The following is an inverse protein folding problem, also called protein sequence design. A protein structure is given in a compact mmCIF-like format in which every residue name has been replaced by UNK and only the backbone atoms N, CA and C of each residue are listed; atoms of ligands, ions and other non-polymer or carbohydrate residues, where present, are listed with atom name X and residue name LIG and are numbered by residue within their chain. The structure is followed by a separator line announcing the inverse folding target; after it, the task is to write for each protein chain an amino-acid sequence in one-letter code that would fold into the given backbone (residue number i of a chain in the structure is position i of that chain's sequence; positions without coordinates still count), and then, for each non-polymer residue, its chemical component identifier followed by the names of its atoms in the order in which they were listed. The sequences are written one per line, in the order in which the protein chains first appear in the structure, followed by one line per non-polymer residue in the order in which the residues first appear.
data_IF_997734212014
#
_entry.id   IF_997734212014
#
_cell.length_a   1.000
_cell.length_b   1.000
_cell.length_c   1.000
_cell.angle_alpha   90.00
_cell.angle_beta   90.00
_cell.angle_gamma   90.00
#
_symmetry.space_group_name_H-M   'P 1'
#
loop_
_entity.id
_entity.type
_entity.pdbx_description
1 polymer ?
#
# COMPACT_ATOMS: atom_id res chain seq x y z
N UNK A 1 17.14 3.03 -6.07
CA UNK A 1 15.95 3.99 -6.35
C UNK A 1 14.80 3.77 -6.72
N UNK A 2 13.45 4.36 -6.44
CA UNK A 2 12.30 4.05 -6.39
C UNK A 2 11.92 4.01 -8.02
N UNK A 3 10.77 3.10 -8.56
CA UNK A 3 10.51 3.36 -9.78
C UNK A 3 9.06 4.08 -9.92
N UNK A 4 9.08 5.32 -9.58
CA UNK A 4 8.23 5.89 -9.50
C UNK A 4 7.37 6.16 -11.34
N UNK A 5 6.38 5.40 -11.41
CA UNK A 5 5.91 4.99 -12.84
C UNK A 5 4.36 6.11 -12.51
N UNK A 6 4.29 7.48 -13.14
CA UNK A 6 3.29 8.18 -12.91
C UNK A 6 2.31 7.84 -14.26
N UNK A 7 1.62 7.57 -14.46
CA UNK A 7 0.78 6.94 -15.70
C UNK A 7 -0.44 8.17 -15.73
N UNK A 8 -0.64 9.62 -16.34
CA UNK A 8 -1.75 10.42 -16.61
C UNK A 8 -2.89 9.78 -16.99
N UNK A 9 -3.72 9.65 -16.35
CA UNK A 9 -5.23 9.12 -16.23
C UNK A 9 -5.68 9.82 -14.90
N UNK A 10 -6.88 9.67 -14.42
CA UNK A 10 -7.60 10.05 -13.16
C UNK A 10 -6.79 9.01 -12.01
N UNK A 11 -6.21 8.37 -12.27
CA UNK A 11 -5.50 7.34 -11.14
C UNK A 11 -3.94 7.52 -11.06
N UNK A 12 -3.48 7.74 -9.88
CA UNK A 12 -1.90 7.85 -9.80
C UNK A 12 -2.01 6.61 -9.16
N UNK A 13 -1.03 5.57 -9.35
CA UNK A 13 -0.54 4.55 -8.52
C UNK A 13 0.87 4.48 -8.67
N UNK A 14 1.06 4.11 -7.27
CA UNK A 14 2.51 4.08 -6.39
C UNK A 14 3.05 2.81 -5.84
N UNK A 15 3.76 2.24 -6.43
CA UNK A 15 4.27 0.84 -5.75
C UNK A 15 5.01 1.34 -4.96
N UNK A 16 5.18 1.14 -3.69
CA UNK A 16 6.62 1.15 -2.90
C UNK A 16 7.25 -0.02 -2.17
N UNK A 17 8.46 0.00 -1.41
CA UNK A 17 8.93 -0.94 -0.54
C UNK A 17 7.79 -0.99 1.18
N UNK A 18 8.13 -1.82 1.82
CA UNK A 18 7.99 -1.85 3.26
C UNK A 18 8.01 -1.16 3.68
N UNK A 19 9.01 -0.34 4.21
CA UNK A 19 9.31 0.99 5.07
C UNK A 19 8.79 2.05 4.07
N UNK A 20 8.85 2.62 2.91
CA UNK A 20 8.03 3.53 2.66
C UNK A 20 6.94 3.33 3.00
N UNK A 21 6.40 2.20 2.47
CA UNK A 21 4.46 2.53 2.61
C UNK A 21 4.27 2.74 3.51
N UNK A 22 4.77 2.01 5.19
CA UNK A 22 4.82 2.19 6.36
C UNK A 22 4.75 4.11 6.76
N UNK A 23 5.92 4.56 6.22
CA UNK A 23 6.00 5.85 6.14
C UNK A 23 4.55 6.69 5.35
N UNK A 24 3.94 6.08 4.20
CA UNK A 24 3.40 6.81 3.83
C UNK A 24 1.92 6.27 4.70
N UNK A 25 1.78 5.54 5.12
CA UNK A 25 0.64 4.91 6.00
C UNK A 25 0.51 5.51 7.27
N UNK A 26 1.37 6.09 7.83
CA UNK A 26 1.74 7.00 9.12
C UNK A 26 1.27 8.21 9.19
N UNK A 27 1.89 9.14 7.83
CA UNK A 27 1.72 10.32 7.12
C UNK A 27 0.09 10.59 6.87
N UNK A 28 -0.09 9.14 5.93
CA UNK A 28 -1.78 8.98 5.54
C UNK A 28 -2.66 9.41 6.57
N UNK A 29 -2.83 8.82 7.10
CA UNK A 29 -3.66 8.13 8.35
C UNK A 29 -3.74 9.73 9.08
N UNK A 30 -2.62 10.13 9.49
CA UNK A 30 -2.99 11.85 10.18
C UNK A 30 -3.23 12.72 9.40
N UNK A 31 -2.95 12.77 8.11
CA UNK A 31 -3.43 13.49 7.54
C UNK A 31 -4.99 13.89 6.79
N UNK A 32 -4.96 12.20 6.36
CA UNK A 32 -6.99 12.66 5.56
C UNK A 32 -7.60 11.43 6.36
N UNK A 33 -8.88 11.22 6.41
CA UNK A 33 -9.76 11.23 7.09
C UNK A 33 -10.69 9.48 6.53
N UNK A 34 -10.38 10.59 4.97
CA UNK A 34 -10.65 9.25 3.70
C UNK A 34 -10.10 8.37 3.53
N UNK A 35 -9.55 7.82 4.16
CA UNK A 35 -8.32 6.80 3.48
C UNK A 35 -8.88 5.32 3.34
N UNK A 36 -9.24 4.55 2.65
CA UNK A 36 -9.49 3.60 2.46
C UNK A 36 -8.20 2.49 2.02
N UNK A 37 -8.49 1.19 2.94
CA UNK A 37 -7.27 0.21 2.93
C UNK A 37 -8.19 -1.10 2.38
N UNK A 38 -7.08 -1.35 1.41
CA UNK A 38 -7.10 -2.65 0.96
C UNK A 38 -6.22 -3.61 1.10
N UNK A 39 -6.34 -5.07 1.92
CA UNK A 39 -5.29 -5.98 2.12
C UNK A 39 -5.57 -6.85 0.81
N UNK A 40 -4.82 -7.35 0.36
CA UNK A 40 -4.34 -8.55 -0.97
C UNK A 40 -2.87 -9.68 -0.57
N UNK A 41 -3.76 -10.98 -0.66
CA UNK A 41 -2.78 -12.06 -0.23
C UNK A 41 -2.39 -11.99 -2.01
N UNK A 42 -1.09 -12.36 -2.38
CA UNK A 42 -0.30 -12.39 -3.60
C UNK A 42 -0.14 -13.51 -3.89
N UNK A 43 0.24 -14.12 -4.80
CA UNK A 43 0.46 -15.44 -5.38
C UNK A 43 1.50 -16.10 -4.42
N UNK A 44 2.79 -15.63 -4.58
CA UNK A 44 3.81 -16.63 -3.78
C UNK A 44 3.57 -16.16 -1.82
N UNK A 45 2.18 -16.04 -1.23
CA UNK A 45 2.10 -15.77 0.00
C UNK A 45 2.73 -14.47 0.72
N UNK A 46 3.35 -13.40 -0.39
CA UNK A 46 3.32 -12.46 0.28
C UNK A 46 2.38 -11.37 0.66
N UNK A 47 1.99 -11.21 1.56
CA UNK A 47 0.94 -9.75 1.98
C UNK A 47 1.07 -8.33 1.30
N UNK A 48 -0.20 -8.26 0.60
CA UNK A 48 -0.06 -6.90 0.28
C UNK A 48 -0.78 -5.76 0.46
N UNK A 49 -0.66 -4.92 0.47
CA UNK A 49 -1.46 -3.49 1.10
C UNK A 49 -1.76 -1.94 0.44
N UNK A 50 -2.58 -1.80 -0.18
CA UNK A 50 -3.20 -0.60 -0.81
C UNK A 50 -4.24 0.50 0.02
N UNK A 51 -3.37 1.47 -0.17
CA UNK A 51 -4.27 2.38 0.31
C UNK A 51 -4.98 3.31 -0.48
N UNK A 52 -6.02 3.65 -0.66
CA UNK A 52 -7.02 4.92 -1.61
C UNK A 52 -7.61 6.06 -1.09
N UNK A 53 -7.37 6.65 -1.79
CA UNK A 53 -7.77 8.10 -1.13
C UNK A 53 -8.11 9.33 -2.72
N UNK A 54 -9.04 9.79 -2.48
CA UNK A 54 -9.41 10.88 -3.28
C UNK A 54 -8.62 12.59 -2.57
N UNK A 55 -8.20 12.81 -4.64
CA UNK A 55 -7.60 14.23 -4.39
C UNK A 55 -8.52 14.84 -4.87
N UNK A 56 -9.43 16.09 -4.80
CA UNK A 56 -10.24 16.24 -6.26
C UNK A 56 -10.91 15.39 -6.38
N UNK A 57 -10.69 15.38 -8.28
CA UNK A 57 -11.67 14.12 -9.17
C UNK A 57 -10.01 12.59 -9.03
N UNK A 58 -9.02 12.71 -8.53
CA UNK A 58 -7.96 11.93 -8.78
C UNK A 58 -7.94 10.85 -7.53
N UNK A 59 -8.02 9.64 -7.74
CA UNK A 59 -7.46 8.82 -7.21
C UNK A 59 -6.22 8.26 -7.01
N UNK A 60 -6.00 8.36 -6.16
CA UNK A 60 -4.48 7.99 -5.46
C UNK A 60 -4.48 6.31 -4.81
N UNK A 61 -3.69 5.15 -5.34
CA UNK A 61 -3.06 3.92 -4.97
C UNK A 61 -1.97 4.08 -4.50
N UNK A 62 -1.61 4.03 -3.21
CA UNK A 62 -0.30 3.66 -2.62
C UNK A 62 0.09 2.13 -2.16
N UNK A 63 0.59 1.17 -2.89
CA UNK A 63 0.53 -0.01 -2.08
C UNK A 63 1.75 -0.39 -2.47
N UNK A 64 2.16 -1.57 -1.34
CA UNK A 64 3.43 -2.03 -1.00
C UNK A 64 3.09 -3.38 -0.19
N UNK A 65 4.41 -4.30 0.30
CA UNK A 65 4.20 -5.08 0.57
C UNK A 65 4.19 -4.89 2.57
N UNK A 66 3.65 -5.92 2.94
CA UNK A 66 3.32 -5.92 4.37
C UNK A 66 4.41 -7.19 5.00
N UNK A 67 5.12 -7.12 5.91
CA UNK A 67 5.66 -8.42 6.34
C UNK A 67 4.48 -8.99 7.09
N UNK A 68 4.40 -10.31 7.02
CA UNK A 68 3.59 -10.95 7.66
C UNK A 68 3.94 -10.90 9.32
N UNK A 69 2.79 -10.98 9.97
CA UNK A 69 3.01 -10.67 11.26
C UNK A 69 3.62 -11.88 11.77
N UNK A 70 4.36 -11.78 12.94
CA UNK A 70 4.60 -13.48 13.32
C UNK A 70 4.11 -13.87 13.61
N UNK A 71 2.42 -13.97 13.78
CA UNK A 71 1.39 -14.74 14.37
C UNK A 71 0.50 -15.83 12.99
N UNK A 72 1.50 -15.23 11.82
CA UNK A 72 1.26 -15.71 10.46
C UNK A 72 2.17 -16.91 9.90
N UNK A 73 3.32 -17.13 10.71
CA UNK A 73 4.14 -17.71 10.21
C UNK A 73 3.78 -19.57 10.64
N UNK A 74 2.68 -19.94 10.09
CA UNK A 74 2.61 -21.29 9.82
C UNK A 74 4.00 -22.40 10.29
N UNK A 75 4.08 -22.64 11.54
CA UNK A 75 5.13 -23.45 12.38
C UNK A 75 5.24 -24.55 11.19
N UNK A 76 5.43 -24.66 9.87
CA UNK A 76 5.34 -26.06 9.15
C UNK A 76 6.50 -26.66 10.07
N UNK A 77 6.17 -27.86 11.10
CA UNK A 77 6.90 -28.65 11.88
C UNK A 77 6.81 -30.06 11.00
#
# INVERSE_FOLDING_TARGET
MPKISIQVERRVRIDCNYDDYKCWERLLRSALHNIFIEETTLVDGAYWKTMLFHIGETEYRIGGPIMPKEKDRIITT
#
